data_IF_597244157303
#
_entry.id   IF_597244157303
#
_cell.length_a   1.000
_cell.length_b   1.000
_cell.length_c   1.000
_cell.angle_alpha   90.00
_cell.angle_beta   90.00
_cell.angle_gamma   90.00
#
_symmetry.space_group_name_H-M   'P 1'
#
loop_
_entity.id
_entity.type
_entity.pdbx_description
1 polymer ?
#
# COMPACT_ATOMS: atom_id res chain seq x y z
N UNK A 1 -7.06 -40.54 -86.89
CA UNK A 1 -7.35 -39.85 -85.81
C UNK A 1 -6.68 -38.64 -85.10
N UNK A 2 -7.57 -37.98 -85.12
CA UNK A 2 -7.59 -36.26 -84.80
C UNK A 2 -6.47 -35.70 -83.83
N UNK A 3 -5.61 -34.81 -84.32
CA UNK A 3 -5.22 -34.15 -83.49
C UNK A 3 -5.68 -32.78 -83.27
N UNK A 4 -5.75 -32.81 -80.94
CA UNK A 4 -6.45 -31.81 -81.22
C UNK A 4 -5.25 -30.50 -80.23
N UNK A 5 -5.16 -29.59 -80.86
CA UNK A 5 -4.52 -28.45 -80.16
C UNK A 5 -5.61 -27.97 -79.56
N UNK A 6 -5.62 -27.70 -78.26
CA UNK A 6 -6.17 -25.92 -77.97
C UNK A 6 -5.33 -24.92 -78.25
N UNK A 7 -5.96 -23.92 -78.30
CA UNK A 7 -5.35 -22.26 -78.83
C UNK A 7 -5.04 -21.84 -77.24
N UNK A 8 -3.72 -22.05 -77.10
CA UNK A 8 -3.76 -20.99 -76.17
C UNK A 8 -4.17 -19.70 -76.46
N UNK A 9 -4.89 -18.71 -75.36
CA UNK A 9 -5.70 -17.40 -75.90
C UNK A 9 -4.93 -16.65 -75.03
N UNK A 10 -3.83 -15.75 -75.68
CA UNK A 10 -3.29 -14.57 -75.53
C UNK A 10 -4.24 -13.19 -75.22
N UNK A 11 -4.42 -12.97 -73.71
CA UNK A 11 -5.06 -12.07 -73.54
C UNK A 11 -5.30 -10.64 -74.34
N UNK A 12 -6.15 -9.89 -74.63
CA UNK A 12 -6.35 -8.78 -75.58
C UNK A 12 -5.56 -7.53 -74.71
N UNK A 13 -4.48 -6.87 -76.01
CA UNK A 13 -3.87 -5.62 -75.10
C UNK A 13 -4.03 -4.45 -74.30
N UNK A 14 -5.39 -4.69 -74.61
CA UNK A 14 -6.27 -3.23 -73.42
C UNK A 14 -6.05 -3.56 -72.45
N UNK A 15 -6.94 -5.06 -71.57
CA UNK A 15 -6.59 -5.62 -70.28
C UNK A 15 -5.43 -5.95 -69.90
N UNK A 16 -4.11 -6.12 -70.91
CA UNK A 16 -2.26 -5.84 -70.67
C UNK A 16 -2.20 -4.66 -69.95
N UNK A 17 -2.36 -3.62 -70.64
CA UNK A 17 -2.15 -1.86 -70.32
C UNK A 17 -2.88 -1.67 -68.89
N UNK A 18 -4.01 -1.85 -68.66
CA UNK A 18 -5.02 -1.82 -67.41
C UNK A 18 -4.24 -3.00 -66.16
N UNK A 19 -4.05 -4.09 -66.67
CA UNK A 19 -3.74 -4.55 -65.58
C UNK A 19 -1.68 -4.13 -64.83
N UNK A 20 -1.28 -3.28 -66.36
CA UNK A 20 -0.01 -2.73 -65.82
C UNK A 20 0.08 -1.15 -64.94
N UNK A 21 -0.90 -0.85 -65.08
CA UNK A 21 -1.45 0.40 -64.63
C UNK A 21 -1.96 0.50 -63.39
N UNK A 22 -2.53 -0.64 -62.55
CA UNK A 22 -2.98 -1.15 -61.23
C UNK A 22 -1.45 -1.66 -61.12
N UNK A 23 -1.19 -2.64 -61.05
CA UNK A 23 0.34 -2.71 -60.47
C UNK A 23 1.03 -1.72 -60.11
N UNK A 24 1.51 -0.42 -61.35
CA UNK A 24 2.19 0.50 -60.80
C UNK A 24 1.49 1.33 -59.57
N UNK A 25 0.27 1.59 -59.52
CA UNK A 25 -0.39 2.02 -58.46
C UNK A 25 -0.18 1.37 -57.31
N UNK A 26 -0.11 -0.04 -57.18
CA UNK A 26 0.35 -0.73 -56.30
C UNK A 26 1.16 -0.42 -55.72
N UNK A 27 2.47 -0.48 -56.65
CA UNK A 27 3.80 -0.43 -55.95
C UNK A 27 3.95 1.03 -55.64
N UNK A 28 3.60 2.29 -55.71
CA UNK A 28 3.50 3.21 -55.43
C UNK A 28 3.60 3.42 -54.04
N UNK A 29 1.71 2.84 -53.68
CA UNK A 29 1.88 2.55 -52.61
C UNK A 29 2.55 2.01 -51.46
N UNK A 30 2.89 0.86 -52.01
CA UNK A 30 3.46 0.07 -51.30
C UNK A 30 4.77 0.50 -50.80
N UNK A 31 5.67 1.72 -51.49
CA UNK A 31 6.64 2.54 -51.18
C UNK A 31 6.10 3.31 -50.25
N UNK A 32 4.98 4.14 -50.43
CA UNK A 32 4.61 5.08 -49.63
C UNK A 32 5.08 4.32 -47.75
N UNK A 33 3.67 3.11 -48.01
CA UNK A 33 3.87 2.10 -46.56
C UNK A 33 4.57 2.43 -45.98
N UNK A 34 6.10 1.82 -46.83
CA UNK A 34 7.28 1.30 -46.38
C UNK A 34 8.01 2.48 -45.49
N UNK A 35 7.81 3.62 -46.12
CA UNK A 35 8.43 5.04 -45.76
C UNK A 35 7.98 4.88 -44.45
N UNK A 36 6.01 4.99 -44.10
CA UNK A 36 5.51 5.50 -42.48
C UNK A 36 6.13 4.48 -42.04
N UNK A 37 6.17 2.97 -42.05
CA UNK A 37 6.60 1.94 -40.71
C UNK A 37 7.56 2.33 -40.93
N UNK A 38 9.33 2.59 -41.61
CA UNK A 38 10.13 2.58 -40.63
C UNK A 38 10.40 4.22 -39.85
N UNK A 39 9.62 5.43 -40.36
CA UNK A 39 9.30 6.72 -39.94
C UNK A 39 8.62 5.85 -38.20
N UNK A 40 7.54 5.44 -37.69
CA UNK A 40 6.91 4.53 -37.00
C UNK A 40 8.25 4.30 -35.81
N UNK A 41 8.92 3.36 -36.28
CA UNK A 41 9.66 1.99 -36.24
C UNK A 41 10.75 3.23 -35.22
N UNK A 42 11.43 4.23 -35.83
CA UNK A 42 12.33 5.26 -35.78
C UNK A 42 11.68 6.38 -34.50
N UNK A 43 10.28 6.51 -34.79
CA UNK A 43 9.92 6.98 -33.72
C UNK A 43 9.75 6.26 -32.72
N UNK A 44 9.38 5.07 -32.56
CA UNK A 44 9.27 4.11 -31.23
C UNK A 44 10.87 4.05 -30.44
N UNK A 45 11.62 3.58 -31.22
CA UNK A 45 12.90 3.21 -30.99
C UNK A 45 13.49 4.62 -30.10
N UNK A 46 13.27 5.88 -30.74
CA UNK A 46 13.67 7.20 -29.71
C UNK A 46 12.86 7.27 -28.37
N UNK A 47 11.73 6.76 -28.17
CA UNK A 47 10.81 6.32 -26.86
C UNK A 47 11.11 5.63 -26.36
N UNK A 48 11.58 4.70 -26.53
CA UNK A 48 12.48 3.53 -25.82
C UNK A 48 13.46 4.11 -25.49
N UNK A 49 14.42 4.69 -25.96
CA UNK A 49 16.06 5.02 -25.70
C UNK A 49 15.69 6.40 -24.74
N UNK A 50 14.41 7.11 -24.97
CA UNK A 50 14.03 7.75 -23.74
C UNK A 50 13.74 7.20 -22.05
N UNK A 51 12.60 6.28 -22.50
CA UNK A 51 12.86 5.44 -20.96
C UNK A 51 13.98 4.78 -20.45
N UNK A 52 14.97 4.34 -21.48
CA UNK A 52 16.16 3.76 -20.73
C UNK A 52 16.82 4.15 -19.82
N UNK A 53 16.85 5.73 -20.39
CA UNK A 53 17.89 6.70 -19.75
C UNK A 53 16.99 7.34 -18.39
N UNK A 54 15.97 7.52 -18.67
CA UNK A 54 14.64 7.66 -17.00
C UNK A 54 15.28 6.80 -16.03
N UNK A 55 14.86 5.25 -16.49
CA UNK A 55 15.70 4.10 -15.54
C UNK A 55 16.65 4.25 -15.09
N UNK A 56 17.94 4.29 -15.78
CA UNK A 56 18.91 4.32 -15.55
C UNK A 56 19.23 5.54 -14.31
N UNK A 57 18.85 6.65 -14.68
CA UNK A 57 18.48 8.21 -13.83
C UNK A 57 17.90 7.68 -12.16
N UNK A 58 16.60 6.85 -12.36
CA UNK A 58 16.41 6.73 -11.24
C UNK A 58 17.22 5.30 -10.30
N UNK A 59 17.85 4.27 -10.84
CA UNK A 59 18.92 3.43 -10.63
C UNK A 59 19.52 3.85 -9.80
N UNK A 60 20.34 5.06 -10.35
CA UNK A 60 21.37 6.26 -10.15
C UNK A 60 21.18 6.60 -8.75
N UNK A 61 20.19 7.23 -8.78
CA UNK A 61 19.63 7.82 -7.66
C UNK A 61 19.05 6.99 -6.57
N UNK A 62 18.66 5.40 -6.52
CA UNK A 62 18.46 4.53 -5.61
C UNK A 62 19.38 3.88 -5.04
N UNK A 63 20.28 3.62 -5.98
CA UNK A 63 22.17 3.62 -5.37
C UNK A 63 22.54 4.59 -4.63
N UNK A 64 22.82 5.75 -4.72
CA UNK A 64 22.71 6.76 -4.12
C UNK A 64 22.37 6.64 -2.58
N UNK A 65 20.97 6.19 -2.19
CA UNK A 65 20.28 6.34 -1.32
C UNK A 65 20.89 5.22 -0.04
N UNK A 66 20.91 4.36 -0.96
CA UNK A 66 21.55 2.88 -0.68
C UNK A 66 22.88 3.26 0.69
N UNK A 67 23.59 4.01 -0.41
CA UNK A 67 24.90 3.79 0.20
C UNK A 67 25.21 5.22 1.51
N UNK A 68 24.05 5.92 1.37
CA UNK A 68 24.16 6.79 3.13
C UNK A 68 23.32 5.80 4.12
N UNK A 69 22.21 4.71 3.52
CA UNK A 69 21.99 3.78 4.81
C UNK A 69 23.37 2.79 5.67
N UNK A 70 24.16 3.32 5.24
CA UNK A 70 25.53 2.14 5.58
C UNK A 70 25.86 3.13 7.34
N UNK A 71 25.32 4.01 7.75
CA UNK A 71 26.30 5.01 9.08
C UNK A 71 24.92 3.99 10.17
N UNK A 72 25.65 3.37 11.17
CA UNK A 72 24.65 2.80 12.38
C UNK A 72 25.05 3.56 13.52
N UNK A 73 24.30 4.78 13.10
CA UNK A 73 24.12 6.18 14.24
C UNK A 73 22.42 6.29 14.45
N UNK A 74 22.04 5.48 15.15
CA UNK A 74 21.08 5.80 16.62
C UNK A 74 19.69 6.42 15.68
N UNK A 75 18.83 6.10 16.36
CA UNK A 75 17.46 5.79 17.55
C UNK A 75 16.24 7.23 16.18
N UNK A 76 15.24 6.21 15.79
CA UNK A 76 13.89 6.72 15.83
C UNK A 76 14.12 7.94 14.94
N UNK A 77 14.20 7.21 13.43
CA UNK A 77 13.70 8.28 12.51
C UNK A 77 12.26 7.99 11.19
N UNK A 78 11.16 9.07 12.15
CA UNK A 78 10.34 9.73 11.91
C UNK A 78 9.26 10.17 10.25
N UNK A 79 9.35 9.12 9.83
CA UNK A 79 7.99 9.02 9.19
C UNK A 79 7.07 7.85 9.63
N UNK A 80 7.45 6.88 10.53
CA UNK A 80 6.72 5.86 11.22
C UNK A 80 5.54 7.01 12.15
N UNK A 81 4.31 6.82 11.06
CA UNK A 81 3.07 7.06 11.77
C UNK A 81 2.73 6.95 12.73
N UNK A 82 2.89 7.72 14.48
CA UNK A 82 3.22 7.56 15.88
C UNK A 82 1.90 8.12 16.57
N UNK A 83 1.23 7.83 17.30
CA UNK A 83 0.29 8.40 18.42
C UNK A 83 0.56 7.77 19.65
N UNK A 84 0.09 8.42 20.82
CA UNK A 84 0.05 7.97 22.59
C UNK A 84 -1.35 8.34 22.98
N UNK A 85 -2.18 7.05 23.28
CA UNK A 85 -3.35 6.90 23.69
C UNK A 85 -2.84 7.04 25.75
N UNK A 86 -3.64 7.95 26.33
CA UNK A 86 -3.73 8.00 27.72
C UNK A 86 -4.90 8.00 28.45
N UNK A 87 -4.91 7.30 29.36
CA UNK A 87 -6.39 7.15 29.78
C UNK A 87 -5.79 6.62 31.41
N UNK A 88 -6.35 7.43 32.74
CA UNK A 88 -6.97 7.01 33.37
C UNK A 88 -8.00 6.71 34.16
N UNK A 89 -7.89 5.25 34.36
CA UNK A 89 -9.30 4.41 35.16
C UNK A 89 -9.38 4.36 36.23
N UNK A 90 -10.42 4.78 36.75
CA UNK A 90 -10.98 5.19 38.30
C UNK A 90 -11.48 4.09 38.86
N UNK A 91 -11.50 3.72 40.20
CA UNK A 91 -12.15 2.76 40.90
C UNK A 91 -12.53 1.63 39.73
N UNK A 92 -11.76 0.72 38.68
CA UNK A 92 -11.84 -0.43 38.47
C UNK A 92 -11.78 -1.80 39.29
N UNK A 93 -11.78 -1.89 40.29
CA UNK A 93 -11.52 -2.65 41.51
C UNK A 93 -13.42 -3.09 41.70
N UNK A 94 -13.98 -1.63 41.56
CA UNK A 94 -15.91 -1.23 41.97
C UNK A 94 -16.41 -1.86 40.40
N UNK A 95 -15.94 -2.00 39.07
CA UNK A 95 -16.78 -2.01 38.15
C UNK A 95 -17.41 -3.13 37.87
N UNK A 96 -18.85 -2.61 37.31
CA UNK A 96 -19.93 -4.27 37.62
C UNK A 96 -20.07 -4.89 36.10
N UNK A 97 -20.29 -5.73 36.16
CA UNK A 97 -20.42 -6.50 34.69
C UNK A 97 -21.30 -5.67 34.14
N UNK A 98 -20.96 -5.65 32.43
CA UNK A 98 -21.76 -4.56 31.16
C UNK A 98 -21.32 -3.02 31.97
N UNK A 99 -20.49 -2.74 32.78
CA UNK A 99 -19.86 -1.10 32.84
C UNK A 99 -18.72 -1.55 31.76
N UNK A 100 -18.57 -0.52 31.05
CA UNK A 100 -17.53 -0.63 29.73
C UNK A 100 -16.99 0.68 29.52
N UNK A 101 -16.60 1.19 30.32
CA UNK A 101 -15.89 2.56 30.81
C UNK A 101 -14.88 2.56 29.35
N UNK A 102 -14.92 3.73 28.52
CA UNK A 102 -13.79 4.27 27.52
C UNK A 102 -13.11 5.63 27.93
N UNK A 103 -11.86 5.34 27.03
CA UNK A 103 -11.31 6.74 26.80
C UNK A 103 -12.13 7.36 26.38
N UNK A 104 -11.91 8.93 26.18
CA UNK A 104 -12.06 9.70 24.93
C UNK A 104 -11.77 9.05 23.45
N UNK A 105 -12.52 9.23 22.49
CA UNK A 105 -12.46 8.95 21.11
C UNK A 105 -11.55 9.64 20.64
N UNK A 106 -10.32 8.77 20.13
CA UNK A 106 -9.37 10.08 19.39
C UNK A 106 -9.44 9.35 17.79
N UNK A 107 -9.37 10.40 16.32
CA UNK A 107 -9.17 10.36 15.37
C UNK A 107 -7.47 9.94 14.86
N UNK A 108 -7.50 8.75 14.46
CA UNK A 108 -6.00 8.82 14.20
C UNK A 108 -5.83 8.15 12.94
N UNK A 109 -5.07 8.61 11.54
CA UNK A 109 -5.00 7.53 10.31
C UNK A 109 -6.13 6.66 10.02
N UNK A 110 -7.12 7.82 9.65
CA UNK A 110 -8.65 7.26 9.09
C UNK A 110 -9.32 6.46 10.07
N UNK A 111 -9.11 6.26 11.19
CA UNK A 111 -9.38 5.26 12.29
C UNK A 111 -9.98 5.87 13.49
N UNK A 112 -10.80 5.37 14.36
CA UNK A 112 -11.13 5.84 15.72
C UNK A 112 -10.85 5.28 16.50
N UNK A 113 -9.95 5.57 17.48
CA UNK A 113 -8.93 4.91 18.72
C UNK A 113 -9.50 4.66 19.93
N UNK A 114 -9.97 4.18 20.92
CA UNK A 114 -10.35 4.48 22.24
C UNK A 114 -9.64 3.18 23.37
N UNK A 115 -9.23 3.48 24.27
CA UNK A 115 -8.82 2.18 25.64
C UNK A 115 -10.53 1.99 26.34
N UNK A 116 -10.24 0.89 26.58
CA UNK A 116 -11.43 0.37 27.00
C UNK A 116 -11.23 -0.50 28.66
N UNK A 117 -12.14 -0.79 29.22
CA UNK A 117 -11.64 -1.54 30.31
C UNK A 117 -13.31 -2.39 30.56
N UNK A 118 -13.52 -3.82 30.69
CA UNK A 118 -14.37 -4.44 30.91
C UNK A 118 -14.21 -5.39 31.98
N UNK A 119 -15.53 -5.73 32.60
CA UNK A 119 -15.51 -6.72 33.77
C UNK A 119 -16.31 -8.16 33.69
N UNK A 120 -15.69 -9.05 33.24
CA UNK A 120 -16.31 -10.85 33.41
C UNK A 120 -15.38 -11.45 34.19
N UNK A 121 -16.57 -12.31 34.81
CA UNK A 121 -15.77 -13.47 36.01
C UNK A 121 -15.47 -13.29 36.97
N UNK A 122 -15.04 -11.67 37.48
CA UNK A 122 -14.30 -11.29 38.51
C UNK A 122 -12.68 -11.04 37.96
N UNK A 123 -12.51 -10.87 36.96
CA UNK A 123 -11.33 -10.08 36.14
C UNK A 123 -11.87 -8.84 35.34
N UNK A 124 -10.70 -8.20 35.54
CA UNK A 124 -11.20 -6.66 34.56
C UNK A 124 -10.59 -6.79 33.53
N UNK A 125 -10.60 -6.65 32.08
CA UNK A 125 -10.40 -6.88 31.09
C UNK A 125 -9.87 -5.02 30.66
N UNK A 126 -8.62 -4.51 30.10
CA UNK A 126 -7.99 -3.65 29.12
C UNK A 126 -7.85 -3.69 27.93
N UNK A 127 -8.35 -3.41 26.95
CA UNK A 127 -8.14 -3.38 25.86
C UNK A 127 -8.33 -1.95 25.24
N UNK A 128 -7.99 -2.14 23.71
CA UNK A 128 -7.78 -1.60 22.83
C UNK A 128 -8.95 -1.81 21.79
N UNK A 129 -9.80 -0.74 21.04
CA UNK A 129 -10.66 -0.81 20.40
C UNK A 129 -9.99 0.14 18.63
N UNK A 130 -9.84 -0.06 17.73
CA UNK A 130 -9.60 0.87 16.55
C UNK A 130 -10.77 0.61 15.57
N UNK A 131 -11.59 1.26 14.94
CA UNK A 131 -12.34 1.06 14.05
C UNK A 131 -12.29 2.23 12.72
N UNK A 132 -11.89 1.17 12.00
CA UNK A 132 -11.13 1.76 10.43
C UNK A 132 -12.91 2.30 9.61
N UNK A 133 -12.37 3.80 9.73
CA UNK A 133 -13.19 4.16 8.45
C UNK A 133 -13.74 3.84 6.88
N UNK A 134 -13.03 3.02 6.90
CA UNK A 134 -13.37 2.59 5.42
C UNK A 134 -13.08 0.97 5.54
N UNK A 135 -14.12 0.25 4.74
CA UNK A 135 -14.41 -1.41 5.32
C UNK A 135 -13.26 -2.46 5.07
N UNK A 136 -12.77 -1.50 3.93
CA UNK A 136 -11.57 -2.48 3.47
C UNK A 136 -10.49 -2.34 3.55
N UNK A 137 -9.74 -1.33 5.02
CA UNK A 137 -8.70 -0.59 5.27
C UNK A 137 -8.50 -1.62 6.21
N UNK A 138 -6.98 -1.90 6.79
CA UNK A 138 -6.76 -2.27 8.38
C UNK A 138 -5.48 -1.52 8.31
N UNK A 139 -5.06 -1.67 9.66
CA UNK A 139 -3.93 -1.08 9.94
C UNK A 139 -3.10 -1.53 10.91
N UNK A 140 -1.97 -2.20 10.49
CA UNK A 140 -1.16 -3.16 11.31
C UNK A 140 -0.32 -2.16 12.20
N UNK A 141 0.00 -2.44 13.33
CA UNK A 141 0.35 -1.74 14.43
C UNK A 141 1.45 -2.10 15.22
N UNK A 142 2.49 -2.09 15.77
CA UNK A 142 3.01 -2.12 16.69
C UNK A 142 2.58 -1.43 18.03
N UNK A 143 2.43 -1.89 19.32
CA UNK A 143 1.90 -1.27 20.24
C UNK A 143 2.51 -1.15 21.31
N UNK A 144 3.51 -0.09 22.09
CA UNK A 144 4.06 -0.32 22.88
C UNK A 144 3.23 -0.19 24.26
N UNK A 145 2.18 -0.92 25.04
CA UNK A 145 1.48 -0.94 26.41
C UNK A 145 2.24 -0.88 27.48
N UNK A 146 1.98 0.17 28.64
CA UNK A 146 2.10 0.47 29.88
C UNK A 146 1.26 0.26 30.75
N UNK A 147 1.39 0.18 31.69
CA UNK A 147 -0.03 0.16 32.50
C UNK A 147 1.03 0.27 33.98
N UNK A 148 0.79 1.51 34.27
CA UNK A 148 1.04 2.08 35.48
C UNK A 148 0.17 2.56 36.57
N UNK A 149 0.73 2.22 37.89
CA UNK A 149 -0.01 2.45 39.13
C UNK A 149 -0.61 0.50 39.60
N UNK A 150 -0.07 0.06 38.39
CA UNK A 150 -0.18 -2.08 38.86
C UNK A 150 0.43 -2.43 38.26
N UNK A 151 1.77 -3.25 39.16
CA UNK A 151 2.90 -3.40 38.82
C UNK A 151 3.82 -2.93 37.78
N UNK A 152 3.34 -1.74 37.50
CA UNK A 152 4.32 -0.66 36.42
C UNK A 152 4.89 -1.55 35.02
N UNK A 153 4.86 -2.42 34.44
CA UNK A 153 5.33 -2.84 33.67
C UNK A 153 5.08 -2.22 32.27
N UNK A 154 5.90 -3.12 31.08
CA UNK A 154 5.62 -2.92 29.46
C UNK A 154 5.29 -4.07 28.44
N UNK A 155 4.50 -4.04 27.95
CA UNK A 155 4.37 -5.29 26.61
C UNK A 155 4.53 -4.55 25.70
N UNK A 156 4.68 -5.10 24.93
CA UNK A 156 5.36 -4.80 22.95
C UNK A 156 4.34 -5.66 22.20
N UNK A 157 3.07 -5.26 21.39
CA UNK A 157 2.09 -6.74 20.72
C UNK A 157 2.13 -5.90 19.63
N UNK A 158 1.71 -6.59 18.47
CA UNK A 158 1.46 -6.40 17.68
C UNK A 158 0.08 -6.71 16.67
N UNK A 159 -0.85 -6.17 16.26
CA UNK A 159 -2.19 -6.19 15.43
C UNK A 159 -2.37 -5.27 14.62
N UNK A 160 -3.35 -6.30 13.72
CA UNK A 160 -3.61 -5.72 12.58
C UNK A 160 -5.11 -5.50 12.53
N UNK A 161 -5.46 -3.98 12.90
CA UNK A 161 -6.90 -3.32 13.23
C UNK A 161 -7.62 -3.36 11.85
N UNK A 162 -8.77 -4.43 11.70
CA UNK A 162 -9.27 -4.45 10.32
C UNK A 162 -11.14 -4.47 10.69
N UNK A 163 -12.28 -4.07 10.02
CA UNK A 163 -12.87 -3.91 10.38
C UNK A 163 -14.16 -5.24 9.85
N UNK A 164 -13.79 -6.16 9.70
CA UNK A 164 -14.81 -7.41 9.52
C UNK A 164 -16.11 -7.43 9.65
N UNK A 165 -17.06 -7.85 8.54
CA UNK A 165 -18.35 -7.49 8.23
C UNK A 165 -19.21 -7.82 9.62
N UNK A 166 -19.38 -6.58 9.74
CA UNK A 166 -20.44 -6.77 11.67
C UNK A 166 -20.08 -6.75 12.49
N UNK A 167 -18.26 -6.66 12.86
CA UNK A 167 -17.87 -6.78 13.93
C UNK A 167 -16.73 -5.53 14.12
N UNK A 168 -16.51 -5.62 15.59
CA UNK A 168 -15.53 -4.25 16.07
C UNK A 168 -14.20 -5.29 16.31
N UNK A 169 -12.80 -4.33 16.13
CA UNK A 169 -11.81 -5.24 16.24
C UNK A 169 -11.41 -4.28 18.05
N UNK A 170 -11.10 -5.69 18.79
CA UNK A 170 -10.71 -5.04 19.96
C UNK A 170 -9.35 -6.31 19.82
N UNK A 171 -8.17 -5.38 20.87
CA UNK A 171 -7.53 -6.51 21.41
C UNK A 171 -7.05 -6.16 22.48
N UNK A 172 -7.19 -6.91 23.31
CA UNK A 172 -6.98 -7.74 24.75
C UNK A 172 -5.32 -7.26 25.44
N UNK A 173 -5.03 -5.95 26.39
CA UNK A 173 -3.50 -5.73 26.42
C UNK A 173 -3.24 -6.57 27.59
N UNK A 174 -4.37 -6.57 28.75
CA UNK A 174 -4.42 -6.98 29.57
C UNK A 174 -5.70 -7.54 30.48
N UNK A 175 -5.50 -8.67 31.51
CA UNK A 175 -6.12 -8.91 32.02
C UNK A 175 -6.14 -8.97 33.47
N UNK A 176 -6.58 -8.68 34.70
CA UNK A 176 -6.21 -8.35 35.73
C UNK A 176 -7.25 -8.53 37.06
N UNK A 177 -7.24 -9.55 37.52
CA UNK A 177 -8.15 -10.03 38.84
C UNK A 177 -8.79 -8.60 39.65
N UNK A 178 -9.59 -8.55 39.58
CA UNK A 178 -10.53 -7.51 40.53
C UNK A 178 -9.83 -7.10 41.66
N UNK A 179 -9.99 -8.15 42.51
CA UNK A 179 -9.36 -8.06 43.81
C UNK A 179 -7.50 -7.21 43.98
N UNK A 180 -6.78 -7.36 42.92
CA UNK A 180 -5.82 -7.18 42.77
C UNK A 180 -5.92 -5.49 42.10
N UNK A 181 -6.44 -4.90 41.81
CA UNK A 181 -6.87 -4.07 40.72
C UNK A 181 -6.58 -2.71 41.87
N UNK A 182 -5.55 -1.57 42.14
CA UNK A 182 -5.39 -0.90 42.90
C UNK A 182 -6.95 0.48 42.44
N UNK A 183 -7.17 1.19 43.35
CA UNK A 183 -8.04 2.41 43.13
C UNK A 183 -8.08 2.85 42.14
N UNK A 184 -6.78 3.51 41.29
CA UNK A 184 -6.65 4.08 40.22
C UNK A 184 -5.70 3.22 39.23
N UNK A 185 -5.91 2.62 38.03
CA UNK A 185 -4.44 2.72 36.52
C UNK A 185 -4.34 3.34 35.94
N UNK A 186 -3.50 4.16 35.07
CA UNK A 186 -3.08 4.47 34.03
C UNK A 186 -2.65 3.65 32.98
N UNK A 187 -3.33 3.55 31.52
CA UNK A 187 -3.35 3.14 30.71
C UNK A 187 -2.18 3.79 29.57
N UNK A 188 -1.22 3.86 28.96
CA UNK A 188 -1.10 4.42 27.97
C UNK A 188 -0.38 4.05 27.17
N UNK A 189 -0.72 3.83 25.67
CA UNK A 189 -0.60 2.90 24.62
C UNK A 189 0.26 4.12 23.85
N UNK A 190 1.51 3.96 23.15
CA UNK A 190 2.14 4.44 22.07
C UNK A 190 1.92 3.26 20.90
N UNK A 191 0.96 3.65 19.97
CA UNK A 191 0.54 3.05 19.12
C UNK A 191 2.02 3.50 17.97
N UNK A 192 2.69 2.37 16.74
CA UNK A 192 3.39 3.07 15.67
C UNK A 192 2.29 1.82 15.12
N UNK A 193 2.01 2.88 13.88
CA UNK A 193 1.44 2.44 12.42
C UNK A 193 2.76 1.50 11.43
N UNK A 194 2.23 0.04 11.18
CA UNK A 194 2.60 -0.77 10.50
C UNK A 194 2.42 0.09 8.54
N UNK A 195 3.04 0.55 8.33
CA UNK A 195 2.22 0.56 6.92
C UNK A 195 2.14 -0.39 6.06
N UNK A 196 0.66 -0.78 5.90
CA UNK A 196 0.21 -1.90 4.83
C UNK A 196 -0.44 -1.24 3.99
N UNK A 197 0.67 -0.96 2.87
CA UNK A 197 -0.27 -0.93 1.19
C UNK A 197 -0.61 -2.06 0.44
N UNK A 198 -2.19 -1.91 0.69
CA UNK A 198 -2.74 -3.37 -0.29
C UNK A 198 -3.30 -2.40 -1.60
N UNK A 199 -3.36 -0.56 -1.81
CA UNK A 199 -3.94 0.06 -2.72
C UNK A 199 -3.22 1.09 -3.03
N UNK A 200 -3.69 1.78 -4.16
CA UNK A 200 -3.18 2.86 -4.05
C UNK A 200 -3.00 4.10 -3.38
N UNK A 201 -4.22 4.05 -3.20
CA UNK A 201 -4.88 5.07 -2.66
C UNK A 201 -4.61 4.72 -0.77
N UNK A 202 -3.95 3.78 -0.56
CA UNK A 202 -3.27 3.83 0.58
C UNK A 202 -1.74 4.14 0.73
N UNK A 203 -1.47 4.06 -0.48
CA UNK A 203 -0.16 5.09 -0.48
C UNK A 203 -0.37 6.68 0.10
N UNK A 204 -1.06 7.04 -1.10
CA UNK A 204 -1.51 8.54 -1.16
C UNK A 204 -1.96 9.22 0.33
N UNK A 205 -2.70 8.09 1.29
CA UNK A 205 -2.74 8.85 2.50
C UNK A 205 -1.50 8.61 3.73
N UNK A 206 -0.43 7.90 3.24
CA UNK A 206 0.80 7.72 3.93
C UNK A 206 1.83 8.04 3.06
N UNK A 207 1.71 9.16 2.30
CA UNK A 207 2.53 10.06 2.08
C UNK A 207 2.55 11.41 2.23
N UNK A 208 3.20 11.79 3.21
CA UNK A 208 2.89 13.15 3.19
C UNK A 208 2.34 14.56 2.33
N UNK A 209 2.35 15.53 2.91
CA UNK A 209 1.92 16.40 2.03
C UNK A 209 3.20 17.20 0.73
N UNK A 210 4.03 17.10 1.11
CA UNK A 210 4.95 17.38 0.73
C UNK A 210 6.52 16.36 1.12
N UNK A 211 6.42 15.48 0.06
CA UNK A 211 7.38 13.85 -0.32
C UNK A 211 9.02 14.20 -0.06
N UNK A 212 9.40 15.31 0.43
CA UNK A 212 10.16 16.22 0.84
C UNK A 212 10.39 15.62 3.05
N UNK A 213 9.37 15.22 3.19
CA UNK A 213 9.33 14.77 4.82
C UNK A 213 8.98 13.48 4.98
N UNK A 214 8.98 12.58 3.62
CA UNK A 214 9.04 11.23 4.05
C UNK A 214 10.47 10.79 4.26
N UNK A 215 10.22 9.83 5.12
CA UNK A 215 11.52 9.02 5.83
C UNK A 215 11.85 8.10 4.69
N UNK A 216 13.18 8.13 3.87
CA UNK A 216 13.99 7.14 2.78
C UNK A 216 13.63 5.26 3.64
N UNK A 217 13.53 4.63 4.74
CA UNK A 217 13.50 3.85 4.88
C UNK A 217 11.48 3.43 4.81
N UNK A 218 10.47 4.20 5.15
CA UNK A 218 9.53 4.20 4.74
C UNK A 218 9.84 3.95 3.40
N UNK A 219 9.92 5.06 2.43
CA UNK A 219 9.54 5.01 1.02
C UNK A 219 10.15 3.65 0.65
N UNK A 220 11.03 3.17 1.01
CA UNK A 220 11.83 2.01 0.70
C UNK A 220 10.82 0.63 1.02
N UNK A 221 9.90 1.14 2.30
CA UNK A 221 9.21 0.13 2.51
C UNK A 221 7.84 -0.24 1.90
N UNK A 222 8.16 1.63 1.57
CA UNK A 222 6.97 1.40 0.61
C UNK A 222 6.75 0.75 -0.89
N UNK A 223 7.85 1.33 -1.36
CA UNK A 223 8.53 0.16 -2.27
C UNK A 223 8.79 -1.10 -2.63
N UNK A 224 8.69 -1.63 -1.98
CA UNK A 224 9.23 -3.20 -1.72
C UNK A 224 7.60 -3.91 -1.62
N UNK A 225 7.21 -3.63 -0.73
CA UNK A 225 5.16 -3.73 -0.76
C UNK A 225 4.80 -3.56 -2.13
N UNK A 226 4.96 -2.79 -2.60
CA UNK A 226 4.60 -2.24 -4.19
C UNK A 226 5.61 -3.20 -4.99
N UNK A 227 5.92 -4.00 -4.86
CA UNK A 227 7.06 -4.73 -6.25
C UNK A 227 6.25 -6.25 -5.74
N UNK A 228 6.23 -6.50 -4.37
CA UNK A 228 5.79 -7.40 -3.89
C UNK A 228 4.09 -8.14 -3.92
N UNK A 229 3.33 -6.92 -4.45
CA UNK A 229 2.47 -7.37 -4.79
C UNK A 229 1.81 -7.41 -6.11
N UNK A 230 1.89 -9.25 -6.50
CA UNK A 230 1.86 -9.97 -7.38
C UNK A 230 0.09 -10.00 -7.48
#
# INVERSE_FOLDING_TARGET
MTDNREPETEPREDIKADLQSEKNVVLEKLKTVAAETEEIKNSQKQKFDEFAEKLQSIEDAVSKMSILSNNPCNTAQESVKKFILKHEFKNLNKLKEMEDPSSELFEYFNADWCLRASCTGGSVYITIWGDTKQSDMSIETELKFRLIGFNNFTKIMKHCFRKPEGENDYLDLEEIEKWRIPKNVTVEVETQCLAKINTLDNVRELLPGDLSDLDPLVALTILQKCVDSK
#
